data_IF_427981828275
#
_entry.id   IF_427981828275
#
_cell.length_a   1.000
_cell.length_b   1.000
_cell.length_c   1.000
_cell.angle_alpha   90.00
_cell.angle_beta   90.00
_cell.angle_gamma   90.00
#
_symmetry.space_group_name_H-M   'P 1'
#
loop_
_entity.id
_entity.type
_entity.pdbx_description
1 polymer ?
#
# COMPACT_ATOMS: atom_id res chain seq x y z
N UNK A 1 -47.16 22.95 18.64
CA UNK A 1 -45.95 21.64 18.84
C UNK A 1 -45.00 21.75 19.11
N UNK A 2 -44.77 20.79 19.66
CA UNK A 2 -42.97 20.86 20.55
C UNK A 2 -42.19 19.65 19.77
N UNK A 3 -42.17 20.84 18.64
CA UNK A 3 -40.56 19.99 17.90
C UNK A 3 -39.57 20.09 18.00
N UNK A 4 -39.17 19.41 19.01
CA UNK A 4 -38.29 19.39 19.89
C UNK A 4 -37.97 17.72 20.04
N UNK A 5 -36.48 17.12 20.19
CA UNK A 5 -36.23 16.18 20.09
C UNK A 5 -35.02 15.94 21.12
N UNK A 6 -35.07 15.11 21.62
CA UNK A 6 -34.23 14.64 23.30
C UNK A 6 -33.23 13.10 22.83
N UNK A 7 -31.97 13.39 22.36
CA UNK A 7 -30.61 12.52 22.17
C UNK A 7 -30.01 12.49 22.72
N UNK A 8 -29.42 11.55 23.72
CA UNK A 8 -28.33 11.36 24.49
C UNK A 8 -26.73 11.87 24.04
N UNK A 9 -26.27 12.51 24.55
CA UNK A 9 -25.35 13.28 24.17
C UNK A 9 -23.69 11.93 23.24
N UNK A 10 -24.37 11.01 24.03
CA UNK A 10 -23.63 9.61 24.22
C UNK A 10 -21.93 9.58 24.06
N UNK A 11 -21.88 10.63 25.45
CA UNK A 11 -20.27 10.72 25.87
C UNK A 11 -20.69 10.73 27.61
N UNK A 12 -19.70 9.18 28.02
CA UNK A 12 -19.85 8.72 28.79
C UNK A 12 -19.16 9.69 30.36
N UNK A 13 -19.57 9.49 31.43
CA UNK A 13 -19.37 10.02 32.64
C UNK A 13 -19.03 11.90 32.42
N UNK A 14 -20.31 12.51 32.16
CA UNK A 14 -20.43 13.58 32.06
C UNK A 14 -22.16 13.89 32.23
N UNK A 15 -22.39 14.94 32.89
CA UNK A 15 -23.76 15.64 33.02
C UNK A 15 -23.72 16.77 31.93
N UNK A 16 -24.61 16.81 31.42
CA UNK A 16 -25.15 18.54 30.54
C UNK A 16 -25.75 19.02 31.45
N UNK A 17 -25.13 20.66 31.72
CA UNK A 17 -25.27 21.74 32.34
C UNK A 17 -26.20 22.56 31.62
N UNK A 18 -25.78 23.44 30.31
CA UNK A 18 -26.69 23.89 29.24
C UNK A 18 -26.46 24.02 27.71
N UNK A 19 -27.34 23.85 27.35
CA UNK A 19 -27.66 23.54 25.82
C UNK A 19 -28.31 25.16 25.29
N UNK A 20 -27.19 25.81 24.55
CA UNK A 20 -27.25 27.19 23.91
C UNK A 20 -26.48 27.20 22.18
N UNK A 21 -26.85 27.84 21.50
CA UNK A 21 -26.70 28.20 19.92
C UNK A 21 -26.12 29.45 20.05
N UNK A 22 -24.97 29.83 19.83
CA UNK A 22 -24.44 30.97 19.39
C UNK A 22 -24.74 31.82 17.94
N UNK A 23 -24.58 32.96 18.04
CA UNK A 23 -24.79 33.91 17.21
C UNK A 23 -24.57 33.67 15.61
N UNK A 24 -23.16 32.62 15.50
CA UNK A 24 -22.48 32.07 14.55
C UNK A 24 -23.32 30.67 13.92
N UNK A 25 -24.84 30.40 14.60
CA UNK A 25 -25.82 29.01 14.62
C UNK A 25 -24.51 27.57 15.35
N UNK A 26 -23.96 27.85 15.97
CA UNK A 26 -22.88 26.52 16.36
C UNK A 26 -23.94 26.28 17.21
N UNK A 27 -24.15 24.79 17.98
CA UNK A 27 -24.52 24.83 19.13
C UNK A 27 -23.20 24.35 19.97
N UNK A 28 -23.47 24.73 21.45
CA UNK A 28 -22.85 24.91 22.70
C UNK A 28 -23.25 23.84 23.92
N UNK A 29 -22.61 23.18 23.81
CA UNK A 29 -23.23 21.93 24.99
C UNK A 29 -22.19 22.21 26.14
N UNK A 30 -22.64 22.66 27.37
CA UNK A 30 -21.81 22.67 28.68
C UNK A 30 -21.85 21.95 29.30
N UNK A 31 -20.67 21.33 29.63
CA UNK A 31 -20.96 19.91 30.52
C UNK A 31 -19.96 19.89 31.89
N UNK A 32 -20.18 18.94 32.61
CA UNK A 32 -19.55 18.72 34.16
C UNK A 32 -18.97 17.23 33.78
N UNK A 33 -18.24 17.07 34.69
CA UNK A 33 -17.10 15.74 34.79
C UNK A 33 -18.18 14.86 35.35
N UNK A 34 -18.71 13.76 36.06
CA UNK A 34 -19.54 13.04 37.07
C UNK A 34 -18.42 12.35 37.47
N UNK A 35 -17.24 11.84 36.78
CA UNK A 35 -16.13 11.40 37.68
C UNK A 35 -15.55 12.60 38.16
N UNK A 36 -15.49 11.64 40.48
CA UNK A 36 -14.74 12.18 41.33
C UNK A 36 -13.55 11.81 41.86
N UNK A 37 -12.88 10.98 40.94
CA UNK A 37 -11.02 10.96 40.61
C UNK A 37 -10.28 10.65 39.42
N UNK A 38 -8.91 10.69 39.09
CA UNK A 38 -8.24 10.51 38.09
C UNK A 38 -7.31 10.21 38.44
N UNK A 39 -6.52 9.11 38.00
CA UNK A 39 -4.88 8.75 37.61
C UNK A 39 -3.88 9.91 37.75
N UNK A 40 -3.16 9.59 38.89
CA UNK A 40 -1.58 10.60 38.98
C UNK A 40 -1.09 10.27 37.93
N UNK A 41 -0.57 11.61 37.00
CA UNK A 41 0.41 11.46 36.18
C UNK A 41 1.57 11.47 36.24
N UNK A 42 2.28 11.27 37.38
CA UNK A 42 3.81 10.80 37.68
C UNK A 42 3.84 9.43 38.15
N UNK A 43 2.22 9.14 39.25
CA UNK A 43 3.10 7.70 40.07
C UNK A 43 1.83 6.91 39.59
N UNK A 44 0.79 7.19 38.51
CA UNK A 44 -0.60 6.18 38.63
C UNK A 44 -1.01 5.85 39.17
N UNK A 45 -1.10 6.02 40.92
CA UNK A 45 -2.41 5.90 41.42
C UNK A 45 -3.51 6.77 41.24
N UNK A 46 -4.72 6.06 41.97
CA UNK A 46 -5.84 6.92 42.09
C UNK A 46 -5.53 8.42 42.92
N UNK A 47 -6.26 9.03 42.67
CA UNK A 47 -6.12 10.70 43.17
C UNK A 47 -8.36 10.96 43.61
N UNK A 48 -8.60 11.27 44.72
CA UNK A 48 -9.45 11.59 44.92
C UNK A 48 -9.67 13.29 46.12
N UNK A 49 -8.45 13.30 46.01
CA UNK A 49 -8.16 14.90 46.56
C UNK A 49 -8.69 16.29 45.78
N UNK A 50 -9.88 16.74 45.32
CA UNK A 50 -9.88 17.49 44.91
C UNK A 50 -9.43 18.82 45.08
N UNK A 51 -8.71 19.61 44.15
CA UNK A 51 -7.72 20.91 44.28
C UNK A 51 -8.49 21.87 43.55
N UNK A 52 -9.31 22.07 42.37
CA UNK A 52 -10.17 22.83 41.66
C UNK A 52 -10.51 21.93 40.24
N UNK A 53 -10.62 23.58 39.52
CA UNK A 53 -10.69 23.15 38.33
C UNK A 53 -9.81 24.04 37.29
N UNK A 54 -9.09 22.90 36.32
CA UNK A 54 -8.59 24.06 35.08
C UNK A 54 -9.30 24.80 34.24
N UNK A 55 -8.43 25.82 33.59
CA UNK A 55 -9.52 26.42 32.30
C UNK A 55 -10.53 25.67 31.86
N UNK A 56 -11.61 26.45 31.53
CA UNK A 56 -12.64 26.20 31.01
C UNK A 56 -11.76 25.51 28.87
N UNK A 57 -12.23 24.15 28.65
CA UNK A 57 -11.91 23.84 27.12
C UNK A 57 -12.88 23.86 26.27
N UNK A 58 -12.58 24.26 24.93
CA UNK A 58 -14.20 23.98 24.14
C UNK A 58 -13.62 22.47 22.43
N UNK A 59 -14.48 21.97 23.21
CA UNK A 59 -13.78 20.92 21.94
C UNK A 59 -14.98 20.65 20.47
N UNK A 60 -14.73 20.63 19.76
CA UNK A 60 -15.46 20.08 18.20
C UNK A 60 -16.18 18.59 18.52
N UNK A 61 -16.77 18.90 18.68
CA UNK A 61 -17.97 17.21 18.23
C UNK A 61 -18.44 16.75 17.36
N UNK A 62 -19.39 16.20 17.10
CA UNK A 62 -20.20 15.56 15.92
C UNK A 62 -21.08 16.59 15.82
N UNK A 63 -21.43 16.98 14.14
CA UNK A 63 -22.80 18.25 13.82
C UNK A 63 -23.98 17.27 14.22
N UNK A 64 -25.12 18.44 14.08
CA UNK A 64 -26.10 18.51 14.25
C UNK A 64 -26.88 18.96 13.12
N UNK A 65 -27.78 18.05 12.59
CA UNK A 65 -28.50 18.55 11.16
C UNK A 65 -27.53 19.59 10.20
N UNK A 66 -26.06 19.13 10.31
CA UNK A 66 -24.84 19.92 9.63
C UNK A 66 -24.33 21.03 10.32
N UNK A 67 -24.50 21.45 11.55
CA UNK A 67 -24.72 22.42 12.31
C UNK A 67 -23.45 22.14 13.55
N UNK A 68 -22.76 22.78 13.27
CA UNK A 68 -21.03 22.55 13.97
C UNK A 68 -21.76 22.36 15.78
N UNK A 69 -21.00 21.51 16.33
CA UNK A 69 -21.54 21.15 18.04
C UNK A 69 -20.02 21.71 19.07
N UNK A 70 -19.81 21.84 20.15
CA UNK A 70 -18.82 22.04 20.85
C UNK A 70 -19.10 22.07 22.24
N UNK A 71 -18.44 20.76 22.80
CA UNK A 71 -18.50 20.90 24.08
C UNK A 71 -17.66 21.55 24.54
N UNK A 72 -18.13 22.53 25.84
CA UNK A 72 -17.59 23.24 26.62
C UNK A 72 -16.98 22.25 28.38
N UNK A 73 -16.14 22.36 28.72
CA UNK A 73 -16.03 21.43 29.82
C UNK A 73 -15.01 22.12 30.35
N UNK A 74 -15.22 22.20 32.24
CA UNK A 74 -14.49 22.63 32.70
C UNK A 74 -13.51 21.64 33.67
N UNK A 75 -12.45 21.30 33.53
CA UNK A 75 -11.64 20.01 33.72
C UNK A 75 -11.79 20.59 35.21
N UNK A 76 -11.87 18.93 35.98
CA UNK A 76 -11.74 18.79 37.57
C UNK A 76 -9.89 18.53 37.36
N UNK A 77 -9.44 19.28 38.50
CA UNK A 77 -7.57 18.76 39.25
C UNK A 77 -7.93 18.16 40.47
N UNK A 78 -7.05 17.25 40.28
CA UNK A 78 -6.84 16.81 41.97
C UNK A 78 -5.66 16.81 42.09
N UNK A 79 -4.98 16.45 43.66
CA UNK A 79 -3.53 17.17 43.99
C UNK A 79 -3.24 15.62 44.29
N UNK A 80 -2.36 14.66 44.32
CA UNK A 80 -1.64 13.99 44.39
C UNK A 80 -0.50 13.71 45.65
N UNK A 81 -1.18 13.32 46.74
CA UNK A 81 -0.55 13.28 48.61
C UNK A 81 -0.23 12.08 48.54
N UNK A 82 0.71 10.88 47.31
CA UNK A 82 1.67 9.71 47.17
C UNK A 82 3.03 10.19 46.93
N UNK A 83 3.06 11.42 45.82
CA UNK A 83 3.98 11.95 45.55
C UNK A 83 4.77 12.98 46.20
N UNK A 84 6.06 13.03 46.77
CA UNK A 84 6.88 14.00 47.23
C UNK A 84 6.05 15.50 47.11
N UNK A 85 6.54 16.18 45.56
CA UNK A 85 6.31 17.15 45.66
C UNK A 85 4.84 17.26 45.27
N UNK A 86 3.55 16.63 45.88
CA UNK A 86 2.41 17.04 45.96
C UNK A 86 1.60 17.64 44.51
N UNK A 87 2.13 17.07 43.56
CA UNK A 87 1.82 17.73 42.34
C UNK A 87 0.50 17.40 42.07
N UNK A 88 -0.16 18.35 41.16
CA UNK A 88 -1.59 18.45 40.60
C UNK A 88 -2.08 17.51 39.36
N UNK A 89 -2.70 16.89 39.01
CA UNK A 89 -3.00 16.36 37.44
C UNK A 89 -4.42 16.51 37.55
N UNK A 90 -4.72 17.14 35.89
CA UNK A 90 -5.99 17.68 35.24
C UNK A 90 -6.41 16.08 34.77
N UNK A 91 -8.01 16.35 35.28
CA UNK A 91 -8.52 14.85 35.06
C UNK A 91 -8.43 14.40 33.45
N UNK A 92 -8.59 13.43 33.53
CA UNK A 92 -8.81 12.51 31.82
C UNK A 92 -10.00 12.08 31.84
N UNK A 93 -10.99 12.12 31.04
CA UNK A 93 -12.05 11.73 30.16
C UNK A 93 -11.52 10.72 29.31
N UNK A 94 -12.47 9.34 29.43
CA UNK A 94 -12.62 8.18 28.41
C UNK A 94 -12.63 8.70 26.67
N UNK A 95 -13.30 9.47 26.82
CA UNK A 95 -13.70 10.34 25.27
C UNK A 95 -13.28 11.73 24.72
N UNK A 96 -12.09 12.24 25.64
CA UNK A 96 -10.71 13.08 25.14
C UNK A 96 -9.66 12.67 25.05
N UNK A 97 -8.52 13.57 24.24
CA UNK A 97 -7.24 13.22 24.05
C UNK A 97 -6.46 14.50 24.82
N UNK A 98 -5.49 14.45 25.81
CA UNK A 98 -5.22 16.13 26.33
C UNK A 98 -4.25 16.91 24.96
N UNK A 99 -4.89 18.35 25.22
CA UNK A 99 -4.42 18.98 24.23
C UNK A 99 -5.14 18.87 22.51
N UNK A 100 -6.30 17.71 21.96
CA UNK A 100 -6.88 17.83 21.32
C UNK A 100 -7.95 18.84 21.28
N UNK A 101 -8.49 19.26 20.03
CA UNK A 101 -9.12 20.53 19.96
C UNK A 101 -10.57 19.90 19.83
N UNK A 102 -10.37 18.78 20.24
CA UNK A 102 -11.63 17.65 19.57
C UNK A 102 -12.31 16.64 20.13
N UNK A 103 -12.91 16.10 20.51
CA UNK A 103 -13.97 14.92 20.96
C UNK A 103 -13.35 13.40 20.17
N UNK A 104 -12.89 12.51 20.69
CA UNK A 104 -12.73 11.40 20.24
C UNK A 104 -13.52 10.48 19.19
N UNK A 105 -14.75 10.45 19.48
CA UNK A 105 -16.28 10.66 18.62
C UNK A 105 -16.14 11.28 17.17
N UNK A 106 -15.90 12.60 17.06
CA UNK A 106 -15.82 13.80 16.12
C UNK A 106 -14.39 13.16 15.32
N UNK A 107 -13.57 13.67 16.31
CA UNK A 107 -11.76 12.44 15.45
C UNK A 107 -11.70 11.32 14.53
N UNK A 108 -13.08 10.61 15.54
CA UNK A 108 -13.20 8.68 14.27
C UNK A 108 -14.22 9.11 13.02
N UNK A 109 -14.98 10.28 13.31
CA UNK A 109 -15.82 10.55 12.79
C UNK A 109 -15.45 11.38 11.44
N UNK A 110 -14.18 12.06 10.98
CA UNK A 110 -13.31 12.73 10.67
C UNK A 110 -12.73 11.16 9.95
N UNK A 111 -12.16 10.78 10.58
CA UNK A 111 -11.35 9.94 10.01
C UNK A 111 -11.83 9.01 8.49
N UNK A 112 -13.27 8.79 9.20
CA UNK A 112 -14.32 8.27 8.41
C UNK A 112 -13.93 8.74 6.77
N UNK A 113 -14.54 10.36 7.02
CA UNK A 113 -14.28 11.03 5.68
C UNK A 113 -13.61 11.06 4.94
N UNK A 114 -11.72 11.03 5.91
CA UNK A 114 -10.74 10.49 5.06
C UNK A 114 -10.03 9.79 4.27
N UNK A 115 -11.28 8.08 4.47
CA UNK A 115 -11.21 7.08 4.07
C UNK A 115 -11.50 7.36 2.48
N UNK A 116 -10.31 7.03 1.42
CA UNK A 116 -10.63 7.15 -0.05
C UNK A 116 -10.50 8.85 -0.61
N UNK A 117 -10.57 9.79 0.40
CA UNK A 117 -10.78 11.07 0.22
C UNK A 117 -8.86 11.90 -0.05
N UNK A 118 -9.02 13.34 0.37
CA UNK A 118 -7.89 13.78 0.57
C UNK A 118 -8.13 14.70 1.74
N UNK A 119 -6.38 15.31 2.43
CA UNK A 119 -6.58 16.14 3.66
C UNK A 119 -7.49 17.47 3.40
N UNK A 120 -7.22 18.20 2.26
CA UNK A 120 -7.99 19.52 1.73
C UNK A 120 -9.49 19.00 1.06
N UNK A 121 -9.88 18.11 0.76
CA UNK A 121 -11.24 17.87 0.91
C UNK A 121 -12.23 17.62 1.58
N UNK A 122 -11.82 16.84 3.04
CA UNK A 122 -12.18 16.50 4.29
C UNK A 122 -12.06 18.10 4.85
N UNK A 123 -11.18 18.98 5.21
CA UNK A 123 -10.76 20.14 5.53
C UNK A 123 -11.69 21.28 4.80
N UNK A 124 -12.32 21.33 4.20
CA UNK A 124 -13.68 21.60 3.40
C UNK A 124 -14.89 22.02 3.35
N UNK A 125 -14.97 20.44 3.65
CA UNK A 125 -16.37 19.32 3.72
C UNK A 125 -16.90 19.81 5.24
N UNK A 126 -15.69 20.11 6.39
CA UNK A 126 -16.09 19.84 7.58
C UNK A 126 -15.71 21.42 8.28
N UNK A 127 -15.32 22.79 6.98
CA UNK A 127 -14.69 23.62 7.68
C UNK A 127 -13.54 24.37 8.63
N UNK A 128 -12.59 23.16 8.17
CA UNK A 128 -11.83 22.64 9.19
C UNK A 128 -10.17 23.36 8.39
N UNK A 129 -9.22 23.10 9.39
CA UNK A 129 -7.95 23.78 8.72
C UNK A 129 -7.17 21.72 8.56
N UNK A 130 -6.58 22.02 7.31
CA UNK A 130 -5.42 20.91 6.81
C UNK A 130 -4.89 20.00 8.15
N UNK A 131 -4.40 21.16 8.97
CA UNK A 131 -3.50 20.76 10.54
C UNK A 131 -4.21 19.97 11.19
N UNK A 132 -5.43 20.61 11.52
CA UNK A 132 -6.54 19.64 12.56
C UNK A 132 -6.81 18.12 11.86
N UNK A 133 -6.74 18.22 10.47
CA UNK A 133 -6.80 16.74 10.10
C UNK A 133 -6.23 15.62 9.54
N UNK A 134 -4.36 16.53 9.73
CA UNK A 134 -3.32 16.33 9.85
C UNK A 134 -2.88 15.33 11.35
N UNK A 135 -3.50 16.22 11.99
CA UNK A 135 -2.87 16.31 13.38
C UNK A 135 -3.88 15.01 13.79
N UNK A 136 -5.01 14.98 13.70
CA UNK A 136 -6.00 13.85 14.16
C UNK A 136 -5.56 12.59 13.07
N UNK A 137 -5.25 12.25 12.08
CA UNK A 137 -4.80 11.27 11.61
C UNK A 137 -3.27 10.64 12.42
N UNK A 138 -1.91 11.75 12.51
CA UNK A 138 -1.08 11.31 13.08
C UNK A 138 -1.36 11.05 14.53
N UNK A 139 -2.28 11.23 15.17
CA UNK A 139 -2.67 10.71 16.62
C UNK A 139 -3.21 9.25 16.48
N UNK A 140 -4.00 8.93 15.31
CA UNK A 140 -4.76 7.70 15.74
C UNK A 140 -4.20 6.60 14.76
N UNK A 141 -3.45 6.85 13.81
CA UNK A 141 -2.71 5.81 12.58
C UNK A 141 -1.00 5.90 13.01
N UNK A 142 -0.24 5.24 13.97
CA UNK A 142 1.59 4.88 14.06
C UNK A 142 1.58 4.64 12.56
N UNK A 143 2.74 5.28 12.13
CA UNK A 143 3.36 5.21 10.89
C UNK A 143 3.83 3.52 10.46
N UNK A 144 3.78 2.92 11.71
CA UNK A 144 4.31 1.29 11.71
C UNK A 144 3.00 -0.06 11.66
N UNK A 145 3.48 -0.83 11.16
CA UNK A 145 2.73 -2.00 11.64
C UNK A 145 2.08 -2.61 12.80
N UNK A 146 1.00 -2.74 12.85
CA UNK A 146 1.07 -3.33 14.62
C UNK A 146 1.04 -4.89 14.56
N UNK A 147 2.41 -5.49 14.76
CA UNK A 147 2.17 -6.85 14.52
C UNK A 147 1.22 -7.48 15.33
N UNK A 148 0.95 -7.18 16.30
CA UNK A 148 0.06 -7.70 17.35
C UNK A 148 -1.17 -8.03 16.66
N UNK A 149 -2.05 -7.56 15.19
CA UNK A 149 -2.50 -8.33 14.44
C UNK A 149 -2.22 -9.11 13.53
N UNK A 150 -1.25 -10.03 13.53
CA UNK A 150 -1.07 -11.25 12.94
C UNK A 150 -0.59 -12.06 13.44
N UNK A 151 -1.20 -13.25 13.77
CA UNK A 151 -0.94 -14.62 14.36
C UNK A 151 0.18 -15.04 13.33
N UNK A 152 0.36 -15.25 11.97
CA UNK A 152 1.30 -15.73 10.98
C UNK A 152 1.41 -14.41 10.06
N UNK A 153 2.30 -14.89 9.11
CA UNK A 153 2.59 -14.33 7.53
C UNK A 153 3.29 -15.49 7.03
N UNK A 154 2.84 -15.74 5.88
CA UNK A 154 3.17 -17.32 5.08
C UNK A 154 4.07 -16.75 3.78
N UNK A 155 3.64 -15.31 3.62
CA UNK A 155 4.14 -14.95 2.18
C UNK A 155 4.42 -13.11 1.91
N UNK A 156 5.61 -12.83 1.63
CA UNK A 156 5.77 -11.24 1.59
C UNK A 156 5.64 -10.66 0.26
N UNK A 157 4.80 -10.10 -0.45
CA UNK A 157 5.28 -9.00 -1.79
C UNK A 157 6.59 -8.16 -1.27
N UNK A 158 7.18 -8.07 -2.27
CA UNK A 158 8.58 -6.67 -2.10
C UNK A 158 8.26 -6.08 -3.84
N UNK A 159 7.90 -5.07 -3.96
CA UNK A 159 7.83 -4.20 -4.80
C UNK A 159 8.27 -2.64 -5.01
N UNK A 160 8.73 -2.00 -6.21
CA UNK A 160 9.02 -0.90 -6.12
C UNK A 160 8.17 0.46 -6.34
N UNK A 161 7.81 1.37 -6.10
CA UNK A 161 6.57 2.42 -6.74
C UNK A 161 7.84 3.89 -6.69
N UNK A 162 7.50 3.97 -7.93
CA UNK A 162 8.22 5.35 -7.67
C UNK A 162 6.78 6.13 -7.54
N UNK A 163 7.84 7.23 -6.85
CA UNK A 163 6.85 8.62 -5.49
C UNK A 163 6.56 9.89 -6.70
N UNK A 164 7.77 9.62 -7.26
CA UNK A 164 7.80 11.09 -8.51
C UNK A 164 8.00 10.76 -10.00
N UNK A 165 6.75 11.30 -10.80
CA UNK A 165 7.30 10.56 -12.06
C UNK A 165 8.33 11.52 -12.75
N UNK A 166 9.21 10.89 -13.33
CA UNK A 166 10.75 11.00 -14.27
C UNK A 166 11.62 11.36 -12.87
N UNK A 167 11.74 11.23 -11.70
CA UNK A 167 12.67 11.11 -10.73
C UNK A 167 13.27 9.76 -9.96
N UNK A 168 13.76 9.54 -9.97
CA UNK A 168 14.66 8.30 -9.22
C UNK A 168 14.37 8.09 -7.74
N UNK A 169 13.51 8.40 -7.21
CA UNK A 169 12.68 8.53 -5.95
C UNK A 169 11.65 7.19 -5.83
N UNK A 170 12.29 6.03 -5.78
CA UNK A 170 11.15 4.48 -5.76
C UNK A 170 11.39 4.25 -3.98
N UNK A 171 10.00 4.05 -3.58
CA UNK A 171 9.99 3.87 -2.17
C UNK A 171 9.78 2.27 -2.57
N UNK A 172 10.00 1.53 -1.94
CA UNK A 172 9.98 0.00 -1.47
C UNK A 172 8.42 -0.33 -0.64
N UNK A 173 7.57 -1.06 -1.56
CA UNK A 173 6.85 -1.47 -0.47
C UNK A 173 6.66 -3.31 -0.12
N UNK A 174 6.23 -3.69 1.10
CA UNK A 174 6.40 -5.09 1.31
C UNK A 174 5.04 -5.14 2.11
N UNK A 175 4.36 -6.44 1.38
CA UNK A 175 2.91 -6.33 1.63
C UNK A 175 2.49 -8.03 1.99
N UNK A 176 1.70 -8.39 2.32
CA UNK A 176 1.11 -9.43 2.73
C UNK A 176 -0.16 -9.66 2.45
N UNK A 177 -0.55 -11.19 1.62
CA UNK A 177 -1.68 -11.41 1.10
C UNK A 177 -2.88 -11.56 2.65
N UNK A 178 -4.05 -11.46 2.69
CA UNK A 178 -5.32 -11.41 3.89
C UNK A 178 -5.95 -12.84 3.15
N UNK A 179 -6.35 -13.55 4.40
CA UNK A 179 -7.46 -14.78 3.97
C UNK A 179 -8.56 -14.42 3.62
N UNK A 180 -9.62 -13.16 3.85
CA UNK A 180 -10.47 -12.71 3.85
C UNK A 180 -10.22 -11.95 2.02
N UNK A 181 -9.95 -11.92 1.46
CA UNK A 181 -9.14 -11.11 -0.04
C UNK A 181 -8.94 -10.04 0.75
N UNK A 182 -8.04 -9.45 0.02
CA UNK A 182 -7.29 -8.35 0.04
C UNK A 182 -5.62 -8.35 0.88
N UNK A 183 -4.76 -7.27 0.26
CA UNK A 183 -3.67 -7.00 0.87
C UNK A 183 -3.12 -6.20 2.04
N UNK A 184 -2.52 -6.65 2.59
CA UNK A 184 -2.03 -5.80 3.90
C UNK A 184 -0.76 -5.22 3.39
N UNK A 185 -0.52 -3.91 4.22
CA UNK A 185 0.69 -2.82 3.83
C UNK A 185 1.59 -3.47 5.23
N UNK A 186 2.32 -3.76 5.11
CA UNK A 186 3.56 -4.29 5.84
C UNK A 186 4.68 -2.86 6.65
N UNK A 187 5.06 -2.27 5.49
CA UNK A 187 5.61 -1.45 5.39
C UNK A 187 5.74 -0.38 3.89
N UNK A 188 6.58 0.84 3.92
CA UNK A 188 6.78 1.92 3.04
C UNK A 188 8.20 1.95 3.33
N UNK A 189 9.05 1.72 2.82
CA UNK A 189 10.68 1.98 3.18
C UNK A 189 10.97 3.20 2.07
N UNK A 190 11.79 3.94 2.03
CA UNK A 190 12.53 4.91 1.77
C UNK A 190 13.26 4.86 0.23
N UNK A 191 13.83 3.15 0.33
CA UNK A 191 14.77 3.00 -0.73
C UNK A 191 14.58 1.87 -0.79
N UNK A 192 15.17 1.22 -1.90
CA UNK A 192 15.72 -0.30 -1.85
C UNK A 192 16.61 -0.64 -1.61
N UNK A 193 17.85 -0.43 -1.03
CA UNK A 193 19.00 -0.58 -0.53
C UNK A 193 18.82 -2.17 0.26
N UNK A 194 19.92 -2.91 0.26
CA UNK A 194 19.67 -4.30 0.72
C UNK A 194 19.18 -3.76 2.41
N UNK A 195 20.25 -3.08 2.96
CA UNK A 195 20.45 -2.39 4.15
C UNK A 195 19.52 -2.31 4.88
N UNK A 196 18.24 -1.42 4.15
CA UNK A 196 16.76 -0.72 4.48
C UNK A 196 15.91 -2.11 4.66
N UNK A 197 15.95 -3.08 3.69
CA UNK A 197 14.97 -4.05 3.79
C UNK A 197 15.25 -4.71 4.44
N UNK A 198 16.48 -5.03 4.87
CA UNK A 198 17.18 -6.61 6.05
C UNK A 198 17.16 -5.63 7.30
N UNK A 199 17.12 -4.35 7.59
CA UNK A 199 16.78 -3.92 9.06
C UNK A 199 14.94 -3.54 9.12
N UNK A 200 13.90 -3.80 7.81
CA UNK A 200 12.81 -4.24 7.85
C UNK A 200 12.55 -5.71 8.67
N UNK A 201 13.39 -6.23 7.91
CA UNK A 201 12.93 -7.93 8.46
C UNK A 201 13.60 -8.52 9.43
N UNK A 202 14.53 -7.37 10.07
CA UNK A 202 15.23 -8.10 11.29
C UNK A 202 14.31 -6.81 12.50
N UNK A 203 12.92 -6.04 12.06
CA UNK A 203 12.11 -5.51 12.94
C UNK A 203 11.21 -6.98 12.78
N UNK A 204 10.31 -7.74 12.34
CA UNK A 204 9.44 -8.50 12.12
C UNK A 204 9.70 -9.44 13.04
N UNK A 205 8.60 -9.32 14.46
CA UNK A 205 8.88 -10.35 15.66
C UNK A 205 9.31 -11.59 14.82
N UNK A 206 10.08 -12.34 16.11
CA UNK A 206 10.52 -13.71 15.54
C UNK A 206 9.56 -15.09 15.41
N UNK A 207 8.53 -14.81 16.22
CA UNK A 207 7.24 -15.48 16.75
C UNK A 207 6.61 -14.96 15.03
N UNK A 208 6.48 -14.04 14.10
CA UNK A 208 6.03 -13.78 12.53
C UNK A 208 6.87 -14.51 11.92
N UNK A 209 8.28 -13.81 12.09
CA UNK A 209 9.29 -14.26 10.95
C UNK A 209 9.67 -16.03 10.45
N UNK A 210 9.30 -16.65 11.50
CA UNK A 210 9.37 -18.11 11.16
C UNK A 210 8.42 -18.72 10.64
N UNK A 211 7.24 -17.94 10.16
CA UNK A 211 6.10 -18.39 9.72
C UNK A 211 6.12 -17.84 8.00
N UNK A 212 6.96 -17.20 8.00
CA UNK A 212 7.76 -16.25 6.47
C UNK A 212 8.47 -17.86 5.89
N UNK A 213 7.23 -18.15 4.68
CA UNK A 213 7.53 -19.54 4.00
C UNK A 213 8.18 -18.92 2.51
N UNK A 214 7.68 -17.83 2.04
CA UNK A 214 7.69 -17.60 0.58
C UNK A 214 8.35 -15.89 0.87
N UNK A 215 9.05 -15.22 -0.25
CA UNK A 215 8.91 -13.90 -0.39
C UNK A 215 9.24 -13.63 -2.13
N UNK A 216 7.75 -13.08 -2.32
CA UNK A 216 7.84 -13.09 -3.73
C UNK A 216 8.36 -11.21 -4.32
N UNK A 217 9.79 -11.09 -5.31
CA UNK A 217 9.99 -10.31 -5.54
C UNK A 217 10.50 -9.81 -6.90
N UNK A 218 10.48 -9.08 -7.11
CA UNK A 218 11.55 -8.52 -8.67
C UNK A 218 12.89 -9.42 -8.71
N UNK A 219 13.67 -9.19 -9.56
CA UNK A 219 14.80 -9.78 -9.97
C UNK A 219 16.25 -8.58 -9.66
N UNK A 220 15.94 -8.08 -8.58
CA UNK A 220 16.72 -7.48 -7.58
C UNK A 220 17.44 -7.62 -7.18
N UNK A 221 18.84 -7.78 -6.96
CA UNK A 221 19.73 -8.68 -6.35
C UNK A 221 19.77 -8.27 -4.40
N UNK A 222 19.39 -6.95 -4.08
CA UNK A 222 19.24 -5.86 -2.90
C UNK A 222 18.22 -6.83 -2.06
N UNK A 223 17.10 -7.18 -2.44
CA UNK A 223 15.81 -7.99 -1.91
C UNK A 223 16.01 -9.20 -1.85
N UNK A 224 16.61 -9.80 -2.82
CA UNK A 224 16.84 -11.20 -2.54
C UNK A 224 18.11 -11.61 -1.66
N UNK A 225 19.23 -10.59 -1.52
CA UNK A 225 20.07 -11.13 -0.42
C UNK A 225 19.81 -10.66 0.96
N UNK A 226 19.07 -9.34 0.95
CA UNK A 226 17.88 -8.92 2.22
C UNK A 226 17.60 -10.68 2.53
N UNK A 227 16.74 -10.62 1.82
CA UNK A 227 15.57 -11.93 1.80
C UNK A 227 16.06 -13.50 2.38
N UNK A 228 17.26 -13.39 1.73
CA UNK A 228 18.39 -14.97 2.00
C UNK A 228 19.10 -14.79 3.23
N UNK A 229 19.46 -13.45 3.75
CA UNK A 229 20.22 -13.13 5.01
C UNK A 229 19.49 -13.45 6.11
N UNK A 230 18.12 -12.23 5.97
CA UNK A 230 17.08 -12.44 7.39
C UNK A 230 16.01 -13.19 7.74
N UNK A 231 15.42 -13.90 6.35
CA UNK A 231 14.76 -15.29 6.06
C UNK A 231 15.17 -16.49 5.76
N UNK A 232 16.14 -17.13 6.29
CA UNK A 232 16.33 -18.07 5.33
C UNK A 232 15.94 -19.43 5.26
N UNK A 233 14.60 -19.49 5.45
CA UNK A 233 13.95 -20.52 5.49
C UNK A 233 13.05 -20.47 4.44
N UNK A 234 12.42 -19.10 3.67
CA UNK A 234 11.72 -18.86 2.60
C UNK A 234 12.35 -18.94 1.52
N UNK A 235 11.26 -19.99 0.84
CA UNK A 235 11.50 -19.40 -0.55
C UNK A 235 11.23 -18.69 -1.49
N UNK A 236 12.82 -17.58 -2.57
CA UNK A 236 12.75 -16.63 -3.04
C UNK A 236 11.89 -17.00 -4.02
N UNK A 237 10.69 -16.12 -4.97
CA UNK A 237 10.56 -16.89 -6.00
C UNK A 237 10.25 -14.91 -6.67
N UNK A 238 10.65 -15.29 -7.81
CA UNK A 238 10.66 -14.13 -8.66
C UNK A 238 9.39 -14.14 -9.18
N UNK A 239 9.02 -12.53 -9.71
CA UNK A 239 7.46 -12.43 -9.88
C UNK A 239 7.65 -12.36 -11.79
N UNK A 240 7.07 -13.84 -12.09
CA UNK A 240 6.59 -13.85 -13.57
C UNK A 240 6.46 -12.86 -14.33
N UNK A 241 5.79 -12.00 -13.79
CA UNK A 241 5.34 -11.28 -14.74
C UNK A 241 6.59 -10.16 -15.14
N UNK A 242 7.96 -9.76 -14.26
CA UNK A 242 9.39 -9.43 -14.53
C UNK A 242 9.97 -10.16 -15.54
N UNK A 243 9.74 -11.42 -15.57
CA UNK A 243 10.54 -12.16 -16.34
C UNK A 243 9.50 -11.93 -17.73
N UNK A 244 8.38 -12.35 -17.31
CA UNK A 244 7.67 -11.94 -19.16
C UNK A 244 8.32 -10.31 -19.86
N UNK A 245 7.97 -9.40 -18.79
CA UNK A 245 8.47 -8.11 -19.39
C UNK A 245 10.18 -8.21 -20.26
N UNK A 246 10.90 -8.78 -19.03
CA UNK A 246 11.88 -8.79 -19.87
C UNK A 246 12.65 -9.81 -21.08
N UNK A 247 11.61 -10.83 -21.35
CA UNK A 247 11.67 -11.70 -22.76
C UNK A 247 11.09 -11.07 -23.75
N UNK A 248 9.78 -10.49 -23.34
CA UNK A 248 9.14 -9.66 -24.67
C UNK A 248 10.05 -8.56 -24.86
N UNK A 249 10.41 -7.71 -24.26
CA UNK A 249 11.33 -6.54 -24.56
C UNK A 249 12.49 -7.27 -25.67
N UNK A 250 12.79 -8.58 -25.54
CA UNK A 250 14.14 -9.01 -25.90
C UNK A 250 13.14 -9.36 -27.77
N UNK A 251 12.40 -10.09 -27.85
CA UNK A 251 11.16 -10.11 -28.77
C UNK A 251 11.07 -8.21 -29.71
N UNK A 252 10.70 -7.49 -29.00
CA UNK A 252 10.45 -6.30 -29.24
C UNK A 252 11.50 -5.07 -29.96
N UNK A 253 12.67 -5.47 -29.02
CA UNK A 253 13.86 -5.14 -29.32
C UNK A 253 14.49 -5.66 -31.14
N UNK A 254 14.28 -6.78 -31.39
CA UNK A 254 14.50 -7.21 -32.58
C UNK A 254 13.65 -7.01 -33.62
N UNK A 255 12.25 -6.48 -33.36
CA UNK A 255 11.41 -6.45 -33.98
C UNK A 255 11.17 -4.69 -34.50
N UNK A 256 11.88 -4.19 -33.51
CA UNK A 256 12.52 -2.72 -33.72
C UNK A 256 13.48 -2.52 -34.98
N UNK A 257 14.26 -2.92 -34.57
CA UNK A 257 15.54 -3.85 -35.89
C UNK A 257 15.00 -3.48 -37.27
N UNK A 258 14.30 -4.84 -37.38
CA UNK A 258 13.71 -5.48 -38.31
C UNK A 258 13.21 -4.55 -39.48
N UNK A 259 12.04 -4.09 -38.50
CA UNK A 259 10.93 -3.02 -38.98
C UNK A 259 11.88 -1.91 -39.38
N UNK A 260 13.02 -1.17 -39.31
CA UNK A 260 14.05 -0.45 -39.19
C UNK A 260 14.80 -0.67 -41.17
N UNK A 261 15.13 -1.93 -40.79
CA UNK A 261 15.65 -2.28 -41.68
C UNK A 261 14.80 -2.49 -43.23
N UNK A 262 13.53 -3.15 -43.03
CA UNK A 262 12.43 -3.46 -44.11
C UNK A 262 12.29 -2.01 -44.54
N UNK A 263 12.01 -0.97 -44.30
CA UNK A 263 11.45 -0.09 -44.00
C UNK A 263 12.53 0.69 -45.01
N UNK A 264 13.22 -0.10 -44.81
CA UNK A 264 14.72 0.85 -45.91
C UNK A 264 14.98 -0.23 -47.49
N UNK A 265 14.52 -1.65 -47.11
CA UNK A 265 14.96 -2.19 -48.18
C UNK A 265 13.36 -2.50 -48.80
N UNK A 266 12.24 -2.39 -48.63
CA UNK A 266 10.98 -2.23 -48.88
C UNK A 266 10.67 -0.82 -50.21
N UNK A 267 9.82 -1.16 -51.31
CA UNK A 267 9.07 -0.42 -51.85
C UNK A 267 7.78 0.38 -50.47
N UNK A 268 7.38 1.78 -50.68
CA UNK A 268 6.60 1.99 -50.31
C UNK A 268 5.05 1.02 -50.49
N UNK A 269 4.52 0.87 -51.54
CA UNK A 269 3.42 -0.39 -51.74
C UNK A 269 3.43 -1.76 -51.02
N UNK A 270 5.06 -2.50 -50.71
CA UNK A 270 5.22 -3.63 -50.20
C UNK A 270 5.19 -3.27 -48.64
N UNK A 271 5.87 -1.78 -48.08
CA UNK A 271 5.61 -1.62 -47.04
C UNK A 271 4.43 -1.40 -46.02
N UNK A 272 3.53 -0.79 -47.00
CA UNK A 272 1.88 -0.61 -46.45
C UNK A 272 1.12 -1.88 -46.11
N UNK A 273 2.11 -3.06 -47.02
CA UNK A 273 1.31 -4.40 -47.20
C UNK A 273 1.41 -5.20 -45.17
N UNK A 274 2.49 -4.60 -44.86
CA UNK A 274 2.91 -4.84 -43.36
C UNK A 274 2.84 -4.16 -42.37
N UNK A 275 1.89 -2.69 -42.13
CA UNK A 275 2.02 -1.62 -41.76
C UNK A 275 1.24 -2.14 -40.71
N UNK A 276 1.09 -1.76 -39.13
CA UNK A 276 0.20 -2.00 -38.15
C UNK A 276 0.79 -3.32 -37.74
N UNK A 277 1.86 -4.36 -38.22
CA UNK A 277 1.98 -5.49 -37.88
C UNK A 277 2.44 -5.86 -36.22
N UNK A 278 2.52 -4.23 -35.84
CA UNK A 278 3.85 -3.95 -34.55
C UNK A 278 2.28 -4.71 -33.23
N UNK A 279 1.47 -4.43 -33.16
CA UNK A 279 0.16 -4.12 -32.56
C UNK A 279 0.38 -5.84 -32.89
N UNK A 280 -0.32 -6.76 -33.66
CA UNK A 280 -0.35 -7.70 -34.27
C UNK A 280 1.08 -8.68 -33.36
N UNK A 281 2.37 -8.25 -33.73
CA UNK A 281 3.15 -8.90 -33.27
C UNK A 281 3.03 -8.99 -31.45
N UNK A 282 2.62 -8.14 -30.83
CA UNK A 282 3.16 -8.28 -29.31
C UNK A 282 1.79 -8.96 -28.83
N UNK A 283 1.06 -9.25 -29.54
CA UNK A 283 -0.19 -10.51 -28.93
C UNK A 283 0.32 -11.85 -28.91
N UNK A 284 0.24 -12.55 -28.10
CA UNK A 284 0.07 -13.76 -28.21
C UNK A 284 -0.64 -14.65 -29.05
N UNK A 285 -0.32 -15.91 -29.75
CA UNK A 285 -1.51 -16.56 -30.37
C UNK A 285 -3.02 -16.58 -30.30
N UNK A 286 -3.24 -17.05 -29.31
CA UNK A 286 -4.68 -17.22 -28.73
C UNK A 286 -5.43 -15.68 -28.93
N UNK A 287 -4.99 -14.44 -28.72
CA UNK A 287 -5.10 -13.43 -28.99
C UNK A 287 -5.29 -12.48 -29.96
N UNK A 288 -4.65 -13.03 -31.32
CA UNK A 288 -4.94 -13.14 -32.67
C UNK A 288 -6.35 -13.36 -33.03
N UNK A 289 -6.49 -12.26 -33.99
CA UNK A 289 -7.51 -12.66 -34.70
C UNK A 289 -7.16 -13.00 -36.05
N UNK A 290 -7.93 -13.59 -37.18
CA UNK A 290 -7.42 -13.84 -38.58
C UNK A 290 -6.58 -13.31 -39.47
N UNK A 291 -7.02 -11.74 -39.06
CA UNK A 291 -6.64 -10.51 -40.41
C UNK A 291 -4.94 -10.01 -39.26
N UNK A 292 -5.18 -10.29 -38.29
CA UNK A 292 -3.77 -10.06 -37.41
C UNK A 292 -2.31 -11.23 -37.75
N UNK A 293 -3.22 -12.38 -37.44
CA UNK A 293 -2.06 -13.56 -38.02
C UNK A 293 -2.06 -13.77 -39.66
N UNK A 294 -2.72 -13.21 -40.14
CA UNK A 294 -2.47 -13.29 -41.98
C UNK A 294 -1.29 -12.07 -42.10
N UNK A 295 -1.60 -10.96 -41.19
CA UNK A 295 -0.47 -9.67 -41.23
C UNK A 295 1.42 -10.16 -40.70
N UNK A 296 0.72 -11.24 -39.28
CA UNK A 296 2.11 -11.48 -39.21
C UNK A 296 2.96 -12.44 -40.01
N UNK A 297 1.94 -13.25 -40.82
CA UNK A 297 2.48 -14.18 -41.92
C UNK A 297 3.20 -13.66 -42.64
N UNK A 298 2.15 -12.55 -43.14
CA UNK A 298 3.21 -11.97 -44.35
C UNK A 298 4.09 -11.09 -44.22
N UNK A 299 4.66 -10.49 -42.70
CA UNK A 299 5.53 -9.70 -41.86
C UNK A 299 6.68 -11.04 -41.88
N UNK A 300 6.49 -12.31 -41.80
CA UNK A 300 7.51 -13.01 -41.39
C UNK A 300 8.24 -13.67 -42.63
N UNK A 301 7.18 -14.10 -44.09
CA UNK A 301 8.00 -13.69 -44.98
C UNK A 301 9.10 -12.63 -45.84
N UNK A 302 8.96 -11.30 -44.91
CA UNK A 302 9.93 -10.67 -45.32
C UNK A 302 10.96 -10.65 -44.30
N UNK A 303 10.72 -11.27 -42.77
CA UNK A 303 11.76 -11.43 -41.84
C UNK A 303 11.66 -12.56 -41.68
N UNK A 304 12.14 -13.50 -41.55
CA UNK A 304 12.57 -14.94 -40.54
C UNK A 304 13.08 -15.00 -39.56
N UNK A 305 13.66 -13.86 -39.19
CA UNK A 305 14.46 -13.54 -38.24
C UNK A 305 13.36 -13.06 -36.99
N UNK A 306 12.35 -12.15 -37.79
CA UNK A 306 11.27 -11.67 -36.52
C UNK A 306 10.31 -13.13 -36.55
N UNK A 307 10.10 -13.75 -36.88
CA UNK A 307 9.75 -14.92 -36.88
C UNK A 307 10.14 -15.92 -35.98
N UNK A 308 11.47 -16.22 -36.07
CA UNK A 308 12.05 -17.06 -34.72
C UNK A 308 11.80 -16.17 -33.70
N UNK A 309 12.01 -14.81 -33.57
CA UNK A 309 11.81 -14.12 -32.15
C UNK A 309 10.73 -14.14 -31.47
N UNK A 310 9.46 -14.09 -32.59
CA UNK A 310 8.15 -14.25 -32.10
C UNK A 310 7.76 -15.47 -31.79
N UNK A 311 8.44 -16.89 -32.08
CA UNK A 311 8.58 -18.23 -31.77
C UNK A 311 8.96 -18.30 -30.17
N UNK A 312 10.29 -18.11 -30.25
CA UNK A 312 11.07 -18.35 -29.05
C UNK A 312 9.99 -17.21 -27.81
N UNK A 313 9.72 -16.29 -27.69
CA UNK A 313 8.86 -15.35 -27.01
C UNK A 313 7.59 -16.44 -26.60
N UNK A 314 7.13 -17.18 -27.62
CA UNK A 314 5.72 -17.54 -26.98
C UNK A 314 6.24 -18.88 -26.50
N UNK A 315 7.66 -19.44 -26.76
CA UNK A 315 7.55 -21.07 -26.31
C UNK A 315 7.97 -20.70 -24.75
N UNK A 316 8.96 -19.67 -24.18
CA UNK A 316 9.33 -18.83 -22.96
C UNK A 316 8.09 -18.33 -22.25
N UNK A 317 7.11 -18.23 -22.84
CA UNK A 317 5.31 -18.07 -22.55
C UNK A 317 4.61 -19.51 -21.83
N UNK A 318 4.89 -20.44 -23.16
CA UNK A 318 4.29 -21.72 -22.67
C UNK A 318 4.98 -22.30 -21.48
N UNK A 319 5.91 -22.20 -21.38
CA UNK A 319 7.16 -22.79 -20.17
C UNK A 319 6.72 -22.86 -18.98
N UNK A 320 6.37 -21.30 -19.02
CA UNK A 320 5.45 -20.93 -17.72
C UNK A 320 4.18 -20.94 -17.28
N UNK A 321 3.40 -21.54 -18.52
CA UNK A 321 1.80 -22.10 -18.57
C UNK A 321 2.06 -23.27 -18.05
N UNK A 322 2.89 -24.24 -18.46
CA UNK A 322 2.49 -26.05 -18.18
C UNK A 322 2.96 -25.76 -16.92
N UNK A 323 2.39 -27.21 -16.46
CA UNK A 323 2.93 -27.70 -14.97
C UNK A 323 4.01 -28.51 -14.88
N UNK A 324 4.77 -27.92 -13.83
CA UNK A 324 6.37 -28.13 -14.01
C UNK A 324 6.51 -28.54 -12.57
N UNK A 325 7.62 -29.37 -11.97
CA UNK A 325 8.17 -29.44 -11.06
C UNK A 325 8.91 -27.94 -10.84
N UNK A 326 9.96 -27.65 -9.85
CA UNK A 326 11.20 -26.99 -10.08
C UNK A 326 12.32 -27.27 -10.96
N UNK A 327 12.12 -28.32 -11.12
CA UNK A 327 13.49 -29.30 -11.53
C UNK A 327 13.22 -29.74 -13.07
N UNK A 328 11.89 -29.68 -13.35
CA UNK A 328 11.40 -29.90 -14.74
C UNK A 328 11.61 -28.21 -15.24
N UNK A 329 11.09 -27.39 -14.60
CA UNK A 329 11.02 -26.33 -15.17
C UNK A 329 12.55 -25.75 -15.49
N UNK A 330 13.44 -25.70 -14.85
CA UNK A 330 15.02 -25.36 -15.13
C UNK A 330 15.53 -26.34 -16.38
N UNK A 331 14.92 -27.70 -16.78
CA UNK A 331 15.42 -28.12 -17.55
C UNK A 331 14.68 -27.95 -18.82
N UNK A 332 13.08 -27.62 -18.85
CA UNK A 332 12.67 -26.83 -19.91
C UNK A 332 12.96 -25.30 -20.13
N UNK A 333 13.61 -24.38 -18.93
CA UNK A 333 14.22 -23.05 -19.13
C UNK A 333 15.92 -23.38 -19.99
N UNK A 334 16.39 -23.95 -19.66
CA UNK A 334 17.84 -24.20 -19.94
C UNK A 334 17.61 -24.84 -21.36
N UNK A 335 17.18 -25.62 -21.79
CA UNK A 335 16.66 -26.03 -23.67
C UNK A 335 15.96 -24.97 -24.13
N UNK A 336 15.53 -24.12 -23.49
CA UNK A 336 14.39 -22.77 -24.60
C UNK A 336 16.37 -22.46 -24.29
N UNK A 337 16.81 -21.68 -23.50
CA UNK A 337 17.97 -20.69 -24.02
C UNK A 337 19.32 -21.59 -24.53
N UNK A 338 19.11 -22.75 -24.90
CA UNK A 338 19.73 -23.35 -25.60
C UNK A 338 19.48 -23.35 -27.12
N UNK A 339 18.17 -23.62 -27.19
CA UNK A 339 17.32 -22.77 -28.78
C UNK A 339 17.55 -21.17 -29.18
N UNK A 340 17.91 -20.57 -28.52
CA UNK A 340 17.55 -19.14 -28.38
C UNK A 340 19.49 -18.93 -28.66
N UNK A 341 20.64 -19.60 -27.91
CA UNK A 341 21.51 -19.85 -28.54
C UNK A 341 21.73 -19.95 -30.26
N UNK A 342 21.34 -20.88 -30.58
CA UNK A 342 21.03 -21.63 -31.95
C UNK A 342 20.29 -20.71 -33.25
N UNK A 343 19.81 -19.99 -32.38
CA UNK A 343 19.10 -19.08 -33.21
C UNK A 343 19.91 -18.17 -33.90
N UNK A 344 20.95 -17.48 -32.91
CA UNK A 344 22.02 -16.27 -33.44
C UNK A 344 20.93 -15.12 -32.92
N UNK A 345 19.86 -15.05 -32.19
CA UNK A 345 19.74 -13.47 -32.30
C UNK A 345 20.11 -12.60 -31.03
N UNK A 346 21.27 -12.07 -31.37
CA UNK A 346 21.61 -11.46 -30.19
C UNK A 346 20.97 -10.86 -29.15
N UNK A 347 19.69 -9.90 -29.85
CA UNK A 347 18.91 -9.47 -28.62
C UNK A 347 18.33 -10.19 -27.37
N UNK A 348 18.65 -11.25 -27.30
CA UNK A 348 18.36 -12.00 -26.09
C UNK A 348 19.32 -12.89 -25.05
N UNK A 349 20.91 -12.34 -25.43
CA UNK A 349 22.09 -12.79 -25.32
C UNK A 349 22.03 -12.19 -23.75
N UNK A 350 21.85 -10.48 -23.95
CA UNK A 350 21.80 -10.41 -22.04
C UNK A 350 20.57 -11.03 -21.16
N UNK A 351 19.67 -11.21 -21.80
CA UNK A 351 18.44 -12.12 -21.32
C UNK A 351 18.78 -13.28 -20.70
N UNK A 352 19.94 -14.32 -21.34
CA UNK A 352 20.59 -15.53 -21.12
C UNK A 352 21.08 -15.32 -19.71
N UNK A 353 22.00 -14.40 -19.49
CA UNK A 353 22.80 -14.00 -18.44
C UNK A 353 22.22 -13.38 -17.36
N UNK A 354 21.01 -13.01 -17.42
CA UNK A 354 19.67 -12.75 -16.58
C UNK A 354 18.97 -14.17 -15.91
N UNK A 355 18.30 -15.02 -16.57
CA UNK A 355 17.88 -16.04 -16.70
C UNK A 355 18.76 -17.17 -15.54
N UNK A 356 20.09 -17.29 -16.63
CA UNK A 356 20.69 -17.96 -15.28
C UNK A 356 21.35 -17.39 -14.36
N UNK A 357 21.55 -16.23 -13.87
CA UNK A 357 21.24 -15.49 -12.38
C UNK A 357 20.54 -15.91 -11.86
N UNK A 358 19.38 -15.80 -12.12
CA UNK A 358 17.87 -16.04 -11.61
C UNK A 358 17.38 -17.41 -11.62
N UNK A 359 17.42 -18.00 -11.95
CA UNK A 359 17.27 -19.71 -12.57
C UNK A 359 16.18 -20.59 -11.39
N UNK A 360 17.08 -20.01 -10.43
CA UNK A 360 16.75 -20.50 -9.22
C UNK A 360 15.43 -20.23 -8.31
N UNK A 361 15.56 -18.56 -8.04
CA UNK A 361 14.22 -18.21 -7.38
C UNK A 361 13.28 -18.13 -8.53
N UNK A 362 13.04 -18.14 -10.22
CA UNK A 362 12.82 -18.35 -10.75
C UNK A 362 11.75 -19.80 -11.16
N UNK A 363 12.55 -20.56 -10.96
CA UNK A 363 11.76 -22.07 -10.52
C UNK A 363 11.19 -22.24 -9.84
N UNK A 364 11.38 -21.58 -8.10
CA UNK A 364 10.27 -21.40 -7.42
C UNK A 364 9.26 -21.06 -7.24
N UNK A 365 8.77 -20.01 -8.82
CA UNK A 365 7.38 -20.15 -9.42
C UNK A 365 6.55 -21.34 -9.19
N UNK A 366 7.47 -22.23 -9.79
CA UNK A 366 6.96 -23.51 -10.10
C UNK A 366 6.23 -24.54 -9.02
N UNK A 367 6.66 -24.56 -7.82
CA UNK A 367 6.38 -24.99 -6.74
C UNK A 367 4.82 -24.87 -6.33
N UNK A 368 4.09 -23.80 -6.30
CA UNK A 368 2.71 -23.48 -6.76
C UNK A 368 1.76 -22.58 -7.45
N UNK A 369 2.65 -21.91 -7.94
CA UNK A 369 2.43 -20.88 -9.41
C UNK A 369 2.14 -19.65 -8.57
N UNK A 370 3.05 -19.54 -7.57
CA UNK A 370 2.24 -18.21 -6.75
C UNK A 370 2.49 -16.83 -7.57
N UNK A 371 2.16 -16.09 -7.76
CA UNK A 371 2.50 -14.45 -8.30
C UNK A 371 2.53 -13.52 -7.63
N UNK A 372 3.04 -12.46 -7.67
CA UNK A 372 2.55 -11.48 -7.28
C UNK A 372 1.33 -10.49 -7.30
N UNK A 373 0.22 -11.28 -7.58
CA UNK A 373 -0.74 -10.53 -8.35
C UNK A 373 -1.73 -9.79 -7.37
N UNK A 374 -1.64 -9.80 -6.30
CA UNK A 374 -1.66 -9.28 -5.25
C UNK A 374 -1.15 -8.06 -5.29
N UNK A 375 0.14 -7.93 -5.15
CA UNK A 375 1.15 -6.73 -5.35
C UNK A 375 0.36 -5.49 -6.11
N UNK A 376 0.17 -6.59 -7.44
CA UNK A 376 -0.23 -5.39 -8.91
C UNK A 376 -1.69 -4.95 -8.39
N UNK A 377 -2.01 -5.32 -7.38
CA UNK A 377 -3.91 -5.09 -7.07
C UNK A 377 -3.36 -3.82 -6.27
N UNK A 378 -2.53 -3.84 -5.28
CA UNK A 378 -2.32 -3.45 -4.00
C UNK A 378 -1.48 -2.01 -4.71
N UNK A 379 -0.66 -2.31 -5.75
CA UNK A 379 -0.01 -1.41 -6.69
C UNK A 379 -0.88 -0.11 -6.84
N UNK A 380 -1.77 -0.59 -7.66
CA UNK A 380 -2.79 0.64 -8.29
C UNK A 380 -3.59 1.02 -7.60
N UNK A 381 -4.02 0.19 -5.74
CA UNK A 381 -4.42 0.92 -5.47
C UNK A 381 -3.85 2.65 -4.66
N UNK A 382 -2.24 2.16 -4.29
CA UNK A 382 -1.59 3.50 -3.85
C UNK A 382 -1.24 4.05 -5.48
N UNK A 383 -1.17 4.08 -6.17
CA UNK A 383 -1.10 4.88 -7.52
C UNK A 383 -2.86 5.70 -7.82
N UNK A 384 -3.51 5.00 -7.30
CA UNK A 384 -4.78 5.90 -7.24
C UNK A 384 -4.97 6.73 -5.98
N UNK A 385 -4.15 6.48 -5.11
CA UNK A 385 -4.43 7.28 -3.77
C UNK A 385 -2.75 8.26 -4.11
N UNK A 386 -2.30 8.08 -4.51
CA UNK A 386 -0.79 9.17 -5.21
C UNK A 386 -1.87 10.32 -6.34
N UNK A 387 -2.64 9.73 -7.17
CA UNK A 387 -3.24 10.62 -7.90
C UNK A 387 -4.62 11.75 -7.38
N UNK A 388 -5.53 10.98 -6.47
CA UNK A 388 -6.37 11.94 -5.94
C UNK A 388 -5.51 13.01 -4.63
N UNK A 389 -4.21 12.61 -4.11
CA UNK A 389 -3.49 13.87 -3.18
C UNK A 389 -2.59 14.48 -4.30
N UNK A 390 -2.71 14.35 -5.64
CA UNK A 390 -1.73 14.91 -6.50
C UNK A 390 -0.07 15.08 -5.62
N UNK A 391 -0.03 13.93 -5.39
CA UNK A 391 1.64 12.99 -4.86
C UNK A 391 1.63 13.23 -3.02
N UNK A 392 1.74 11.96 -2.95
CA UNK A 392 2.66 11.76 -1.02
C UNK A 392 3.80 11.50 -1.24
N UNK A 393 4.78 11.97 -0.34
CA UNK A 393 6.06 12.10 -0.96
C UNK A 393 6.63 11.50 0.37
N UNK A 394 6.19 11.48 1.57
CA UNK A 394 6.62 11.15 2.96
C UNK A 394 6.10 10.16 3.24
N UNK A 395 7.17 8.96 3.68
CA UNK A 395 6.92 7.66 3.57
C UNK A 395 5.42 7.46 4.48
N UNK A 396 5.96 8.08 5.80
CA UNK A 396 4.54 7.67 6.98
C UNK A 396 4.00 7.90 6.42
N UNK A 397 3.72 9.27 5.89
CA UNK A 397 1.97 9.77 5.58
C UNK A 397 1.33 8.39 4.34
N UNK A 398 2.18 8.32 3.35
CA UNK A 398 1.80 6.89 2.27
C UNK A 398 1.20 5.84 3.64
N UNK A 399 2.27 5.26 4.56
CA UNK A 399 1.60 4.23 5.07
C UNK A 399 0.62 4.59 6.07
N UNK A 400 0.30 5.69 6.66
CA UNK A 400 -0.91 5.89 7.86
C UNK A 400 -2.19 5.87 6.29
N UNK A 401 -1.94 6.76 5.28
CA UNK A 401 -2.89 6.84 4.15
C UNK A 401 -3.64 5.51 3.78
N UNK A 402 -2.58 4.88 3.42
CA UNK A 402 -2.96 3.14 2.94
C UNK A 402 -3.93 2.58 3.63
N UNK A 403 -2.92 3.08 5.01
CA UNK A 403 -3.81 1.93 6.23
C UNK A 403 -5.17 1.91 6.39
N UNK A 404 -5.24 3.55 6.28
CA UNK A 404 -6.71 4.09 6.59
C UNK A 404 -7.26 3.72 5.24
N UNK A 405 -6.89 3.59 4.09
CA UNK A 405 -8.43 3.46 3.23
C UNK A 405 -8.44 1.85 3.35
N UNK A 406 -7.49 0.97 3.50
CA UNK A 406 -7.66 -0.33 4.26
C UNK A 406 -8.30 -0.96 5.21
N UNK A 407 -8.58 -0.21 6.27
CA UNK A 407 -9.32 -0.51 7.42
C UNK A 407 -10.03 0.55 8.05
N UNK A 408 -10.07 1.43 7.48
CA UNK A 408 -10.64 2.97 8.19
C UNK A 408 -11.96 2.62 8.38
N UNK A 409 -13.04 1.93 7.54
CA UNK A 409 -14.38 1.60 7.81
C UNK A 409 -14.13 1.37 8.62
N UNK A 410 -13.32 -0.53 9.04
CA UNK A 410 -13.69 -1.09 9.67
C UNK A 410 -13.34 -1.01 11.37
N UNK A 411 -12.09 -0.03 11.02
CA UNK A 411 -11.72 0.75 12.28
C UNK A 411 -12.34 1.74 13.41
N UNK A 412 -12.97 2.73 12.70
CA UNK A 412 -13.82 3.62 12.81
C UNK A 412 -14.89 4.08 12.18
N UNK A 413 -15.70 2.87 11.88
CA UNK A 413 -16.84 2.13 12.00
C UNK A 413 -17.50 2.87 13.92
N UNK A 414 -19.08 2.91 13.80
CA UNK A 414 -19.63 2.95 14.76
C UNK A 414 -20.45 1.63 15.00
N UNK A 415 -19.54 0.95 16.56
CA UNK A 415 -20.01 0.16 17.05
C UNK A 415 -21.00 0.30 17.66
#
# INVERSE_FOLDING_TARGET
MDNSIQIPLNLPDVRVLEVSKTEEGCWLIQVESTLKSTSCGKCGRELTHFHGFDQPIRLRHLPVFEQPVYIELKPKRYQCHYCKDKPTTTQRLSWHELRSPNTKPYEKWLLRFLVNSTVVDVANKLSISEEIVTGVLNRWLTPSVNWDRFQRIEILGIDEIALKRGHKDYVVLITTPLKEQGVEILAVLPNRKKETVAKFFASIPLRLRNTIERVCTDMYLGFVNAAKEKLPRAHIIIDRFHVARAYRNCADKVRRQELKLLKKKLSKKEYEKIKGAMWAFRKSLGQLNDDEWDLLQRLFTYSPKLQEAYILREELTEIFERKYDPKGAKCAIRAWCKRVLRSQISQFESFLSTIETWLEPISNYFLERLTSSFVEGFNNRVKVLKRRCYGIFDVDRLFQRLTLDIHGYERFSLS
#
